data_IF_397590387780
#
_entry.id   IF_397590387780
#
_cell.length_a   1.000
_cell.length_b   1.000
_cell.length_c   1.000
_cell.angle_alpha   90.00
_cell.angle_beta   90.00
_cell.angle_gamma   90.00
#
_symmetry.space_group_name_H-M   'P 1'
#
loop_
_entity.id
_entity.type
_entity.pdbx_description
1 polymer ?
#
# COMPACT_ATOMS: atom_id res chain seq x y z
N UNK A 1 -21.25 29.06 6.27
CA UNK A 1 -20.83 28.44 7.24
C UNK A 1 -19.66 27.19 7.09
N UNK A 2 -18.67 27.39 7.41
CA UNK A 2 -17.25 26.12 7.55
C UNK A 2 -17.59 24.82 7.85
N UNK A 3 -18.14 24.35 6.80
CA UNK A 3 -18.75 23.30 7.14
C UNK A 3 -18.19 21.77 6.67
N UNK A 4 -17.07 21.81 7.63
CA UNK A 4 -16.05 20.73 7.47
C UNK A 4 -15.07 20.68 8.53
N UNK A 5 -14.70 19.44 9.36
CA UNK A 5 -13.72 19.49 9.60
C UNK A 5 -12.15 19.52 8.64
N UNK A 6 -11.50 20.25 8.35
CA UNK A 6 -10.79 20.62 7.64
C UNK A 6 -10.08 19.14 7.30
N UNK A 7 -9.08 18.99 5.85
CA UNK A 7 -8.20 17.80 5.70
C UNK A 7 -7.82 17.57 6.83
N UNK A 8 -7.91 16.39 7.10
CA UNK A 8 -6.69 15.43 8.01
C UNK A 8 -6.11 14.38 7.33
N UNK A 9 -4.59 14.95 6.63
CA UNK A 9 -3.65 14.00 6.30
C UNK A 9 -3.49 12.53 7.15
N UNK A 10 -3.16 12.90 8.51
CA UNK A 10 -2.74 11.75 9.46
C UNK A 10 -2.71 10.38 9.20
N UNK A 11 -4.33 10.05 9.08
CA UNK A 11 -4.54 8.73 8.89
C UNK A 11 -5.76 8.52 7.48
N UNK A 12 -5.49 7.41 7.19
CA UNK A 12 -6.75 7.07 6.26
C UNK A 12 -7.23 5.59 6.63
N UNK A 13 -8.30 4.93 6.44
CA UNK A 13 -9.17 3.73 6.53
C UNK A 13 -8.45 2.94 4.70
N UNK A 14 -8.08 1.83 5.12
CA UNK A 14 -8.22 0.69 3.72
C UNK A 14 -8.55 -0.22 3.67
N UNK A 15 -9.12 -0.59 2.82
CA UNK A 15 -9.80 -1.53 2.74
C UNK A 15 -10.17 -2.20 1.16
N UNK A 16 -9.12 -3.30 1.58
CA UNK A 16 -8.71 -4.53 0.31
C UNK A 16 -9.67 -5.81 0.12
N UNK A 17 -9.81 -6.02 -1.42
CA UNK A 17 -10.90 -7.51 -1.37
C UNK A 17 -10.39 -7.79 -3.01
N UNK A 18 -10.52 -8.93 -3.01
CA UNK A 18 -9.95 -9.95 -4.29
C UNK A 18 -8.43 -10.36 -4.65
N UNK A 19 -7.78 -10.03 -5.85
CA UNK A 19 -6.25 -10.42 -6.29
C UNK A 19 -5.84 -11.58 -5.32
N UNK A 20 -6.50 -12.55 -4.80
CA UNK A 20 -6.08 -13.54 -4.04
C UNK A 20 -4.92 -13.04 -2.78
N UNK A 21 -5.57 -12.13 -2.48
CA UNK A 21 -4.59 -11.64 -1.41
C UNK A 21 -5.12 -12.46 0.13
N UNK A 22 -4.25 -12.35 1.15
CA UNK A 22 -5.08 -12.84 2.40
C UNK A 22 -5.53 -12.31 2.80
N UNK A 23 -7.13 -12.68 2.71
CA UNK A 23 -8.41 -12.08 3.51
C UNK A 23 -8.82 -11.93 4.78
N UNK A 24 -10.26 -11.71 5.45
CA UNK A 24 -10.16 -10.94 6.88
C UNK A 24 -9.33 -10.82 7.50
N UNK A 25 -8.32 -10.35 7.35
CA UNK A 25 -7.20 -9.59 8.57
C UNK A 25 -7.09 -8.62 8.88
N UNK A 26 -7.39 -7.96 9.77
CA UNK A 26 -7.11 -6.15 10.67
C UNK A 26 -5.41 -6.25 10.77
N UNK A 27 -4.82 -5.21 9.77
CA UNK A 27 -3.46 -4.85 10.41
C UNK A 27 -3.94 -3.51 10.59
N UNK A 28 -2.18 -3.06 11.23
CA UNK A 28 -2.26 -1.91 12.11
C UNK A 28 -3.41 -1.53 13.15
N UNK A 29 -3.15 -0.44 13.68
CA UNK A 29 -3.94 0.46 14.62
C UNK A 29 -3.92 1.94 14.23
N UNK A 30 -5.03 2.59 15.06
CA UNK A 30 -4.60 3.90 14.98
C UNK A 30 -4.55 4.34 15.97
N UNK A 31 -4.05 5.63 16.73
CA UNK A 31 -3.97 6.25 18.20
C UNK A 31 -5.07 6.44 18.78
N UNK A 32 -5.62 6.18 19.58
CA UNK A 32 -6.92 6.50 20.37
C UNK A 32 -7.89 7.91 20.04
N UNK A 33 -7.05 8.58 19.69
CA UNK A 33 -8.01 9.63 19.05
C UNK A 33 -8.21 9.80 17.30
N UNK A 34 -7.93 8.67 16.84
CA UNK A 34 -7.83 8.38 15.38
C UNK A 34 -6.84 9.17 14.54
N UNK A 35 -5.94 9.78 14.96
CA UNK A 35 -5.31 11.00 14.20
C UNK A 35 -4.23 10.36 13.45
N UNK A 36 -3.43 9.68 14.10
CA UNK A 36 -2.23 8.72 13.46
C UNK A 36 -2.22 7.50 13.39
N UNK A 37 -1.37 6.86 12.67
CA UNK A 37 -1.11 5.42 12.96
C UNK A 37 -0.32 4.80 13.86
N UNK A 38 -0.53 3.92 14.97
CA UNK A 38 -0.02 3.51 16.32
C UNK A 38 0.35 2.43 15.93
N UNK A 39 0.33 1.67 14.73
CA UNK A 39 1.01 -0.04 14.91
C UNK A 39 0.84 -0.37 13.35
N UNK A 40 1.89 -0.56 12.89
CA UNK A 40 2.32 -1.11 11.55
C UNK A 40 2.00 0.00 10.36
N UNK A 41 2.06 0.88 10.27
CA UNK A 41 1.61 2.15 9.53
C UNK A 41 2.42 1.77 8.03
N UNK A 42 0.61 1.27 7.21
CA UNK A 42 0.82 0.82 5.80
C UNK A 42 0.80 2.66 4.82
N UNK A 43 1.62 2.53 4.02
CA UNK A 43 1.99 3.81 2.82
C UNK A 43 1.50 3.43 1.64
N UNK A 44 1.20 4.56 0.57
CA UNK A 44 0.89 4.47 -0.63
C UNK A 44 2.14 3.53 -1.17
N UNK A 45 3.30 3.66 -0.79
CA UNK A 45 4.43 2.63 -1.82
C UNK A 45 4.39 1.02 -0.87
N UNK A 46 3.42 1.04 -0.03
CA UNK A 46 3.09 -0.55 0.40
C UNK A 46 1.91 -1.46 -0.15
N UNK A 47 1.28 -0.07 -0.68
CA UNK A 47 0.17 -0.51 -1.33
C UNK A 47 0.07 -0.55 -2.66
N UNK A 48 0.76 0.29 -3.54
CA UNK A 48 1.37 0.18 -4.97
C UNK A 48 2.26 -1.29 -4.96
N UNK A 49 2.82 -1.16 -4.22
CA UNK A 49 3.61 -2.76 -3.82
C UNK A 49 2.68 -4.19 -4.08
N UNK A 50 1.87 -3.84 -3.35
CA UNK A 50 0.91 -5.14 -3.27
C UNK A 50 0.24 -5.28 -4.13
N UNK A 51 -0.15 -4.48 -5.11
CA UNK A 51 -1.60 -4.24 -6.39
C UNK A 51 0.34 -4.73 -7.05
N UNK A 52 1.21 -4.26 -7.53
CA UNK A 52 2.33 -4.58 -8.38
C UNK A 52 2.31 -6.04 -8.64
N UNK A 53 2.60 -6.45 -7.07
CA UNK A 53 3.02 -7.91 -6.76
C UNK A 53 1.84 -8.94 -7.35
N UNK A 54 0.63 -8.34 -7.17
CA UNK A 54 -0.31 -9.48 -7.34
C UNK A 54 -0.67 -9.37 -9.16
N UNK A 55 -0.10 -8.36 -9.35
CA UNK A 55 -0.64 -8.47 -10.94
C UNK A 55 0.60 -8.78 -12.04
N UNK A 56 1.83 -8.82 -11.41
CA UNK A 56 2.95 -8.73 -12.47
C UNK A 56 3.81 -9.62 -11.74
N UNK A 57 4.64 -10.80 -12.83
CA UNK A 57 5.55 -11.37 -11.42
C UNK A 57 6.61 -11.04 -12.02
N UNK A 58 7.39 -9.95 -10.68
CA UNK A 58 8.25 -9.23 -10.55
C UNK A 58 9.67 -9.72 -11.00
N UNK A 59 10.08 -11.04 -10.80
CA UNK A 59 10.67 -11.68 -11.21
C UNK A 59 11.25 -11.44 -13.11
N UNK A 60 10.48 -11.43 -14.08
CA UNK A 60 10.27 -11.55 -15.02
C UNK A 60 10.81 -9.88 -15.38
N UNK A 61 9.61 -9.53 -14.83
CA UNK A 61 9.65 -7.63 -15.17
C UNK A 61 11.09 -6.76 -15.00
N UNK A 62 11.98 -7.68 -14.01
CA UNK A 62 13.11 -6.80 -13.73
C UNK A 62 14.14 -7.37 -14.76
N UNK A 63 14.12 -8.42 -15.88
CA UNK A 63 14.72 -8.88 -17.15
C UNK A 63 14.27 -8.29 -18.18
N UNK A 64 12.68 -7.48 -18.41
CA UNK A 64 12.77 -6.85 -19.29
C UNK A 64 13.40 -5.85 -20.16
N UNK A 65 13.95 -6.22 -21.17
CA UNK A 65 13.81 -5.06 -22.07
C UNK A 65 13.37 -4.11 -22.60
N UNK A 66 14.29 -2.71 -22.54
CA UNK A 66 13.79 -1.53 -22.75
C UNK A 66 12.59 -0.72 -21.55
N UNK A 67 12.54 -1.14 -20.81
CA UNK A 67 12.34 -0.26 -19.18
C UNK A 67 12.77 0.41 -18.71
N UNK A 68 12.34 1.72 -18.84
CA UNK A 68 13.26 3.10 -18.18
C UNK A 68 13.84 2.68 -16.63
N UNK A 69 14.79 2.94 -16.36
CA UNK A 69 15.39 1.97 -15.00
C UNK A 69 14.24 2.90 -14.14
N UNK A 70 13.63 4.12 -13.99
CA UNK A 70 12.65 5.13 -12.62
C UNK A 70 11.50 4.18 -12.74
N UNK A 71 11.03 3.62 -13.67
CA UNK A 71 9.92 2.58 -13.66
C UNK A 71 10.18 0.91 -13.14
N UNK A 72 11.45 0.71 -13.31
CA UNK A 72 11.30 -0.57 -12.65
C UNK A 72 11.64 -0.28 -11.19
N UNK A 73 12.64 0.82 -10.83
CA UNK A 73 12.71 1.04 -9.37
C UNK A 73 11.33 0.95 -8.64
N UNK A 74 10.27 1.86 -9.48
CA UNK A 74 8.78 2.04 -8.50
C UNK A 74 8.01 0.81 -8.80
N UNK A 75 8.13 0.05 -9.90
CA UNK A 75 7.60 -1.24 -9.84
C UNK A 75 8.03 -2.47 -8.81
N UNK A 76 9.32 -2.45 -8.04
CA UNK A 76 10.01 -3.39 -7.56
C UNK A 76 10.47 -2.70 -6.12
N UNK A 77 10.86 -1.27 -5.90
CA UNK A 77 11.25 -0.96 -4.84
C UNK A 77 10.88 -0.38 -3.83
N UNK A 78 9.00 -1.11 -3.39
CA UNK A 78 8.32 -0.88 -2.56
C UNK A 78 8.19 -2.56 -1.87
N UNK A 79 7.91 -2.56 -0.65
CA UNK A 79 7.32 -3.45 -0.09
C UNK A 79 5.86 -4.21 0.20
N UNK A 80 5.56 -4.85 -0.30
CA UNK A 80 4.02 -4.98 0.16
C UNK A 80 3.82 -5.39 1.41
N UNK A 81 2.24 -4.58 1.46
CA UNK A 81 1.87 -5.05 3.08
C UNK A 81 1.53 -6.09 3.41
N UNK A 82 2.85 -6.13 4.60
CA UNK A 82 3.02 -7.28 5.64
C UNK A 82 1.91 -7.77 6.17
N UNK A 83 1.73 -9.51 5.87
CA UNK A 83 0.24 -10.19 5.78
C UNK A 83 -1.03 -9.90 5.25
N UNK A 84 -0.56 -9.33 4.35
CA UNK A 84 -1.43 -9.47 2.59
C UNK A 84 -1.41 -10.64 2.00
N UNK A 85 0.24 -10.52 1.46
CA UNK A 85 1.11 -11.14 0.54
C UNK A 85 1.83 -12.60 1.30
#
# INVERSE_FOLDING_TARGET
>A
AKGGRDHWGGLAPLMLYGGGLQMGRVIGASSRDGGSPADNPVTMQNLLATVMHTLLDLGEVRVMDGLPKSLLDTLTGGEPIKGLV
#
